data_IF_794480992257
#
_entry.id   IF_794480992257
#
_cell.length_a   1.000
_cell.length_b   1.000
_cell.length_c   1.000
_cell.angle_alpha   90.00
_cell.angle_beta   90.00
_cell.angle_gamma   90.00
#
_symmetry.space_group_name_H-M   'P 1'
#
loop_
_entity.id
_entity.type
_entity.pdbx_description
1 polymer ?
#
# COMPACT_ATOMS: atom_id res chain seq x y z
N UNK A 1 -22.10 5.22 26.99
CA UNK A 1 -21.75 4.24 28.09
C UNK A 1 -20.62 4.50 28.98
N UNK A 2 -20.84 3.89 30.08
CA UNK A 2 -19.57 4.47 31.12
C UNK A 2 -18.21 3.58 30.86
N UNK A 3 -17.10 4.17 31.31
CA UNK A 3 -15.67 3.52 31.18
C UNK A 3 -15.90 2.46 31.74
N UNK A 4 -15.74 1.01 31.29
CA UNK A 4 -15.45 -0.31 32.20
C UNK A 4 -14.13 -0.63 32.81
N UNK A 5 -13.98 -1.01 34.01
CA UNK A 5 -12.15 -1.16 34.12
C UNK A 5 -11.96 -2.67 33.88
N UNK A 6 -10.94 -2.57 32.99
CA UNK A 6 -9.93 -3.22 31.80
C UNK A 6 -9.81 -5.07 32.93
N UNK A 7 -10.50 -5.77 33.04
CA UNK A 7 -10.44 -7.28 33.77
C UNK A 7 -9.96 -7.99 32.64
N UNK A 8 -8.46 -8.23 32.99
CA UNK A 8 -7.66 -9.54 31.88
C UNK A 8 -7.81 -11.27 32.87
N UNK A 9 -7.79 -12.16 32.37
CA UNK A 9 -7.65 -13.53 33.21
C UNK A 9 -6.90 -14.25 31.88
N UNK A 10 -6.32 -15.26 32.55
CA UNK A 10 -5.25 -16.65 31.63
C UNK A 10 -6.08 -17.07 30.44
N UNK A 11 -5.25 -17.03 29.95
CA UNK A 11 -5.73 -18.25 28.67
C UNK A 11 -6.81 -17.23 27.59
N UNK A 12 -6.83 -15.92 27.94
CA UNK A 12 -7.79 -14.95 26.70
C UNK A 12 -7.65 -15.30 25.08
N UNK A 13 -8.37 -15.01 24.48
CA UNK A 13 -8.47 -15.07 23.05
C UNK A 13 -8.29 -13.58 22.51
N UNK A 14 -7.68 -13.30 21.64
CA UNK A 14 -7.59 -11.73 20.95
C UNK A 14 -9.15 -11.52 20.85
N UNK A 15 -10.21 -12.22 20.55
CA UNK A 15 -11.37 -11.64 20.17
C UNK A 15 -11.87 -10.89 21.50
N UNK A 16 -11.74 -11.99 22.74
CA UNK A 16 -11.93 -11.68 24.12
C UNK A 16 -11.29 -10.06 24.95
N UNK A 17 -9.80 -9.96 24.28
CA UNK A 17 -9.32 -8.94 24.63
C UNK A 17 -9.63 -7.54 23.92
N UNK A 18 -10.06 -7.90 22.59
CA UNK A 18 -10.48 -6.64 21.79
C UNK A 18 -11.90 -6.55 22.97
N UNK A 19 -12.60 -7.18 23.29
CA UNK A 19 -13.96 -6.66 23.56
C UNK A 19 -13.38 -6.34 25.53
N UNK A 20 -12.80 -6.60 25.73
CA UNK A 20 -12.21 -5.72 26.85
C UNK A 20 -11.72 -4.09 26.49
N UNK A 21 -10.94 -3.93 25.50
CA UNK A 21 -10.95 -2.34 24.98
C UNK A 21 -12.23 -2.38 24.80
N UNK A 22 -13.29 -2.97 24.10
CA UNK A 22 -14.43 -2.42 23.43
C UNK A 22 -14.91 -1.46 24.48
N UNK A 23 -15.19 -2.15 25.87
CA UNK A 23 -15.88 -2.35 26.74
C UNK A 23 -15.22 -1.09 28.11
N UNK A 24 -14.00 -0.53 28.06
CA UNK A 24 -13.10 0.34 28.01
C UNK A 24 -13.51 1.55 27.61
N UNK A 25 -13.46 1.63 25.87
CA UNK A 25 -13.90 2.54 24.85
C UNK A 25 -12.99 3.77 24.72
N UNK A 26 -12.05 3.56 25.51
CA UNK A 26 -11.18 5.23 25.56
C UNK A 26 -9.29 4.72 25.45
N UNK A 27 -9.35 5.90 25.13
CA UNK A 27 -7.88 6.20 24.56
C UNK A 27 -7.07 5.32 22.94
N UNK A 28 -6.04 4.89 23.21
CA UNK A 28 -5.83 3.72 22.13
C UNK A 28 -6.19 2.74 22.00
N UNK A 29 -6.59 2.24 23.10
CA UNK A 29 -7.16 0.66 23.59
C UNK A 29 -8.47 1.01 22.91
N UNK A 30 -9.54 1.60 23.24
CA UNK A 30 -11.03 2.25 22.48
C UNK A 30 -10.76 2.35 20.91
N UNK A 31 -9.60 2.66 20.49
CA UNK A 31 -9.79 3.41 18.80
C UNK A 31 -9.06 1.52 18.40
N UNK A 32 -8.22 0.84 19.02
CA UNK A 32 -8.20 -1.06 18.52
C UNK A 32 -9.39 -1.34 18.59
N UNK A 33 -9.90 -1.47 19.33
CA UNK A 33 -11.27 -2.13 18.99
C UNK A 33 -12.12 -1.60 17.98
N UNK A 34 -12.73 -0.04 17.84
CA UNK A 34 -13.69 0.37 16.62
C UNK A 34 -12.63 -0.18 15.35
N UNK A 35 -10.95 0.25 15.54
CA UNK A 35 -10.29 -0.23 14.12
C UNK A 35 -11.08 -1.70 14.01
N UNK A 36 -11.17 -2.95 14.51
CA UNK A 36 -10.87 -4.28 15.05
C UNK A 36 -12.85 -4.51 13.93
N UNK A 37 -13.84 -3.63 14.53
CA UNK A 37 -14.98 -3.56 14.12
C UNK A 37 -15.06 -2.94 12.86
N UNK A 38 -14.69 -1.64 12.38
CA UNK A 38 -14.71 -1.63 11.45
C UNK A 38 -13.56 -2.40 10.25
N UNK A 39 -12.73 -3.14 10.18
CA UNK A 39 -12.33 -4.29 9.74
C UNK A 39 -13.45 -4.99 8.98
N UNK A 40 -13.44 -5.36 10.35
CA UNK A 40 -14.81 -6.30 10.17
C UNK A 40 -16.04 -6.16 9.03
N UNK A 41 -16.47 -4.94 9.20
CA UNK A 41 -17.60 -4.32 8.41
C UNK A 41 -16.83 -4.13 7.14
N UNK A 42 -16.10 -3.77 6.85
CA UNK A 42 -14.94 -3.45 5.68
C UNK A 42 -15.19 -4.81 4.75
N UNK A 43 -14.87 -5.91 5.59
CA UNK A 43 -15.28 -7.36 5.29
C UNK A 43 -16.59 -7.52 4.63
N UNK A 44 -17.17 -7.28 5.53
CA UNK A 44 -18.75 -8.30 5.76
C UNK A 44 -19.50 -7.30 4.37
N UNK A 45 -18.97 -5.69 4.22
CA UNK A 45 -19.43 -5.38 3.50
C UNK A 45 -19.35 -5.28 1.46
N UNK A 46 -18.48 -6.34 1.48
CA UNK A 46 -17.77 -7.18 -0.06
C UNK A 46 -16.97 -5.97 -0.38
N UNK A 47 -16.59 -4.53 0.34
CA UNK A 47 -15.50 -3.46 -0.45
C UNK A 47 -14.34 -4.18 -1.04
N UNK A 48 -13.52 -3.61 -1.88
CA UNK A 48 -12.22 -3.58 -1.92
C UNK A 48 -11.45 -3.06 -1.63
N UNK A 49 -10.95 -3.95 -0.76
CA UNK A 49 -9.78 -4.12 -0.33
C UNK A 49 -8.54 -3.50 -0.29
N UNK A 50 -8.33 -2.13 -0.20
CA UNK A 50 -6.56 -2.08 -0.40
C UNK A 50 -5.89 -2.23 1.00
N UNK A 51 -4.38 -2.73 1.11
CA UNK A 51 -3.26 -2.43 2.15
C UNK A 51 -2.48 -1.39 1.59
N UNK A 52 -1.99 -0.56 2.25
CA UNK A 52 -0.75 0.42 1.81
C UNK A 52 -0.16 0.44 3.16
N UNK A 53 1.41 -0.33 2.51
CA UNK A 53 2.77 -0.76 3.63
C UNK A 53 3.22 0.09 3.65
N UNK A 54 3.92 1.14 4.76
CA UNK A 54 5.40 1.80 4.78
C UNK A 54 5.76 1.83 5.85
N UNK A 55 7.06 2.04 6.10
CA UNK A 55 8.29 1.79 6.83
C UNK A 55 8.77 0.55 6.37
N UNK A 56 9.51 0.30 7.28
CA UNK A 56 9.96 -1.85 6.84
C UNK A 56 9.85 -2.31 7.75
N UNK A 57 8.51 -2.43 7.33
CA UNK A 57 7.15 -3.28 7.52
C UNK A 57 8.10 -4.93 7.56
N UNK A 58 8.57 -5.26 6.28
CA UNK A 58 8.64 -6.74 6.03
C UNK A 58 10.06 -6.99 7.00
N UNK A 59 11.04 -6.40 6.76
CA UNK A 59 12.00 -6.38 7.61
C UNK A 59 11.85 -7.05 9.10
N UNK A 60 10.80 -6.23 9.69
CA UNK A 60 10.05 -6.55 11.12
C UNK A 60 9.43 -7.71 11.05
N UNK A 61 9.08 -8.28 10.11
CA UNK A 61 8.55 -9.53 9.95
C UNK A 61 6.76 -9.64 9.63
N UNK A 62 6.64 -8.63 9.31
CA UNK A 62 4.75 -8.72 9.04
C UNK A 62 4.70 -9.46 7.70
N UNK A 63 5.27 -9.73 6.81
CA UNK A 63 5.09 -10.32 5.56
C UNK A 63 4.73 -11.64 5.96
N UNK A 64 4.30 -12.20 7.23
CA UNK A 64 3.35 -13.31 6.59
C UNK A 64 2.17 -13.12 7.67
N UNK A 65 2.02 -11.62 7.85
CA UNK A 65 0.09 -11.50 8.86
C UNK A 65 -0.22 -10.86 7.24
N UNK A 66 0.27 -10.67 6.16
CA UNK A 66 0.25 -10.00 4.81
C UNK A 66 -0.31 -10.65 4.32
N UNK A 67 0.31 -11.76 4.33
CA UNK A 67 0.32 -13.02 3.20
C UNK A 67 -1.54 -13.77 3.89
N UNK A 68 -1.26 -13.55 5.35
CA UNK A 68 -2.78 -14.28 5.73
C UNK A 68 -4.19 -13.46 5.22
N UNK A 69 -3.96 -12.26 5.27
CA UNK A 69 -4.53 -11.30 4.64
C UNK A 69 -5.17 -11.48 3.44
N UNK A 70 -4.04 -11.77 2.73
CA UNK A 70 -4.49 -11.99 1.53
C UNK A 70 -5.51 -13.53 1.15
N UNK A 71 -4.27 -14.53 1.62
CA UNK A 71 -5.00 -16.18 1.74
C UNK A 71 -6.56 -16.15 2.41
N UNK A 72 -7.09 -14.78 3.04
CA UNK A 72 -8.22 -14.96 4.06
C UNK A 72 -9.42 -14.47 2.86
N UNK A 73 -9.01 -13.84 1.54
CA UNK A 73 -9.29 -12.84 1.06
C UNK A 73 -9.51 -11.29 1.26
N UNK A 74 -8.95 -10.92 2.13
CA UNK A 74 -9.03 -9.45 3.34
C UNK A 74 -8.45 -8.61 2.39
N UNK A 75 -7.40 -8.38 1.75
CA UNK A 75 -6.95 -8.04 0.70
C UNK A 75 -6.95 -8.01 -0.76
N UNK A 76 -7.16 -6.98 -1.35
CA UNK A 76 -7.69 -7.13 -2.65
C UNK A 76 -6.86 -6.56 -3.76
N UNK A 77 -5.60 -5.86 -2.76
CA UNK A 77 -5.10 -4.22 -3.68
C UNK A 77 -3.79 -4.37 -2.67
N UNK A 78 -2.27 -4.18 -2.99
CA UNK A 78 -1.29 -3.57 -2.43
C UNK A 78 -0.78 -2.43 -2.55
N UNK A 79 -0.49 -1.17 -1.71
CA UNK A 79 0.50 -0.34 -2.53
C UNK A 79 1.36 -0.13 -1.70
N UNK A 80 2.57 0.02 -1.43
CA UNK A 80 3.56 -0.58 -0.96
C UNK A 80 5.10 0.02 -0.88
N UNK A 81 5.90 0.86 -0.26
CA UNK A 81 7.06 0.88 -0.52
C UNK A 81 7.91 -0.38 -1.48
N UNK A 82 9.01 0.32 -2.34
CA UNK A 82 9.47 -0.75 -3.33
C UNK A 82 10.82 -1.35 -2.41
N UNK A 83 11.21 -0.67 -1.52
CA UNK A 83 12.05 -1.47 -0.32
C UNK A 83 11.28 -2.65 0.49
N UNK A 84 9.82 -2.76 0.88
CA UNK A 84 9.28 -3.68 1.79
C UNK A 84 8.87 -4.89 0.90
N UNK A 85 9.03 -4.61 -0.34
CA UNK A 85 8.43 -5.80 -2.27
C UNK A 85 10.44 -6.55 -2.23
N UNK A 86 11.35 -5.59 -2.07
CA UNK A 86 12.83 -5.95 -2.11
C UNK A 86 12.78 -6.61 -0.74
N UNK A 87 12.95 -6.60 0.11
CA UNK A 87 13.32 -7.51 1.77
C UNK A 87 12.45 -8.65 1.53
N UNK A 88 11.07 -8.53 1.51
CA UNK A 88 10.40 -9.95 1.21
C UNK A 88 11.05 -10.97 0.57
N UNK A 89 12.20 -10.46 -0.33
CA UNK A 89 12.57 -11.42 -1.55
C UNK A 89 13.97 -12.26 -0.31
N UNK A 90 13.86 -11.56 0.88
CA UNK A 90 15.30 -11.77 1.28
C UNK A 90 14.65 -13.61 2.19
N UNK A 91 13.70 -13.01 2.74
CA UNK A 91 12.90 -14.50 3.26
C UNK A 91 12.55 -15.91 2.34
N UNK A 92 12.29 -15.67 1.06
CA UNK A 92 12.09 -16.59 0.08
C UNK A 92 13.34 -17.19 -0.42
N UNK A 93 14.46 -16.04 -0.53
CA UNK A 93 15.47 -16.61 -1.23
C UNK A 93 16.59 -16.96 0.24
N UNK A 94 15.81 -17.52 1.22
CA UNK A 94 16.63 -17.78 2.64
C UNK A 94 17.86 -17.27 2.91
N UNK A 95 18.00 -15.38 2.52
CA UNK A 95 19.12 -14.92 3.30
C UNK A 95 18.89 -14.30 4.63
N UNK A 96 19.91 -13.98 5.34
CA UNK A 96 19.75 -13.80 6.12
C UNK A 96 18.94 -12.71 6.75
N UNK A 97 18.25 -12.29 7.52
CA UNK A 97 17.54 -10.66 7.84
C UNK A 97 17.17 -11.98 9.54
N UNK A 98 17.92 -10.87 10.33
CA UNK A 98 17.98 -11.78 11.82
C UNK A 98 17.89 -10.69 12.61
N UNK A 99 17.36 -10.71 13.96
CA UNK A 99 17.59 -10.32 15.27
C UNK A 99 18.63 -9.56 15.77
N UNK A 100 19.06 -8.16 15.95
CA UNK A 100 19.84 -7.37 16.19
C UNK A 100 19.57 -6.57 17.30
N UNK A 101 20.46 -5.42 17.78
CA UNK A 101 20.54 -4.96 18.41
C UNK A 101 20.66 -3.27 18.27
N UNK A 102 19.41 -2.44 18.90
CA UNK A 102 19.62 -0.72 18.32
C UNK A 102 20.99 -0.40 18.70
N UNK A 103 21.59 -0.96 19.99
CA UNK A 103 22.78 0.15 20.79
C UNK A 103 24.38 -0.52 19.89
N UNK A 104 24.17 -0.46 19.11
CA UNK A 104 25.59 -0.58 18.22
C UNK A 104 26.37 0.36 17.63
N UNK A 105 27.90 -0.30 17.64
CA UNK A 105 28.52 0.96 16.45
C UNK A 105 28.82 0.81 15.27
N UNK A 106 27.60 1.94 14.16
CA UNK A 106 27.35 1.92 12.88
C UNK A 106 29.07 1.69 12.33
N UNK A 107 30.04 1.68 12.79
CA UNK A 107 31.09 1.86 11.50
C UNK A 107 31.86 0.43 11.91
N UNK A 108 31.60 0.00 13.38
CA UNK A 108 31.82 -1.49 13.41
C UNK A 108 30.84 -2.63 12.23
N UNK A 109 29.78 -2.10 12.17
CA UNK A 109 28.56 -3.01 11.42
C UNK A 109 28.89 -2.69 10.11
N UNK A 110 29.52 -1.31 9.53
CA UNK A 110 29.85 -1.00 8.10
C UNK A 110 31.18 -1.87 8.02
N UNK A 111 32.04 -1.82 8.29
CA UNK A 111 33.17 -2.66 8.35
C UNK A 111 33.48 -4.10 8.15
N UNK A 112 31.91 -4.76 9.08
CA UNK A 112 31.89 -5.93 8.92
C UNK A 112 30.85 -6.36 7.70
N UNK A 113 30.43 -5.47 6.50
CA UNK A 113 29.03 -5.88 5.94
C UNK A 113 27.92 -5.90 6.34
N UNK A 114 27.54 -5.42 7.44
CA UNK A 114 26.16 -5.75 7.86
C UNK A 114 25.44 -4.21 7.82
N UNK A 115 24.23 -3.98 7.54
CA UNK A 115 23.46 -2.97 7.37
C UNK A 115 22.38 -3.40 8.40
N UNK A 116 22.26 -2.33 8.78
CA UNK A 116 20.84 -2.04 9.93
C UNK A 116 19.68 -1.39 9.68
N UNK A 117 18.43 -1.83 9.78
CA UNK A 117 17.12 -1.26 10.55
C UNK A 117 17.00 -0.97 11.25
N UNK A 118 17.29 -0.29 12.01
CA UNK A 118 17.15 -0.04 13.75
C UNK A 118 17.74 -1.40 14.08
N UNK A 119 16.95 -2.51 14.84
CA UNK A 119 17.51 -3.60 15.66
C UNK A 119 17.23 -5.05 14.86
N UNK A 120 17.33 -5.33 13.23
CA UNK A 120 16.98 -5.66 12.18
C UNK A 120 18.54 -5.85 11.08
N UNK A 121 19.17 -6.70 11.47
CA UNK A 121 20.61 -6.71 10.62
C UNK A 121 20.24 -7.65 9.51
N UNK A 122 21.03 -7.40 8.03
CA UNK A 122 21.08 -7.99 6.88
C UNK A 122 22.35 -7.61 6.35
N UNK A 123 23.19 -8.74 5.97
CA UNK A 123 24.28 -8.52 5.53
C UNK A 123 24.55 -8.13 3.88
N UNK A 124 25.86 -7.36 3.69
CA UNK A 124 25.97 -7.12 2.48
C UNK A 124 25.90 -8.12 1.25
N UNK A 125 26.35 -9.13 1.77
CA UNK A 125 26.18 -10.65 0.54
C UNK A 125 24.09 -11.03 0.13
N UNK A 126 23.33 -10.64 1.36
CA UNK A 126 21.56 -10.61 1.50
C UNK A 126 21.59 -9.42 0.12
N UNK A 127 21.90 -8.61 -0.05
CA UNK A 127 21.59 -7.55 -1.23
C UNK A 127 22.50 -7.38 -1.97
N UNK A 128 23.50 -7.83 -2.15
CA UNK A 128 24.50 -8.37 -3.42
C UNK A 128 23.22 -9.67 -4.20
N UNK A 129 23.19 -10.44 -3.68
CA UNK A 129 22.27 -12.15 -3.82
C UNK A 129 20.89 -11.09 -4.59
N UNK A 130 19.66 -10.99 -3.92
CA UNK A 130 18.94 -10.30 -4.37
C UNK A 130 18.68 -9.50 -5.19
N UNK A 131 19.62 -8.31 -5.25
CA UNK A 131 20.23 -7.46 -6.95
C UNK A 131 20.29 -8.87 -7.64
N UNK A 132 21.34 -9.33 -7.45
CA UNK A 132 21.65 -10.06 -8.61
C UNK A 132 20.23 -11.44 -9.55
N UNK A 133 19.38 -11.72 -8.23
CA UNK A 133 18.13 -12.23 -8.67
C UNK A 133 17.93 -11.14 -9.33
N UNK A 134 17.22 -10.20 -8.49
CA UNK A 134 16.06 -9.43 -9.50
C UNK A 134 17.01 -8.91 -11.04
N UNK A 135 18.24 -8.39 -11.26
CA UNK A 135 18.68 -8.13 -12.43
C UNK A 135 18.89 -9.69 -13.68
N UNK A 136 19.03 -10.79 -12.97
CA UNK A 136 18.43 -12.00 -13.83
C UNK A 136 17.12 -12.43 -14.49
N UNK A 137 16.29 -11.64 -13.60
CA UNK A 137 14.72 -11.75 -13.92
C UNK A 137 14.48 -10.57 -14.85
N UNK A 138 14.64 -9.63 -14.53
CA UNK A 138 15.00 -8.28 -15.66
C UNK A 138 15.50 -8.71 -17.08
N UNK A 139 16.69 -9.56 -16.82
CA UNK A 139 17.27 -9.82 -18.55
C UNK A 139 16.37 -11.33 -18.97
N UNK A 140 16.17 -11.89 -18.14
CA UNK A 140 15.30 -12.75 -18.79
C UNK A 140 13.65 -12.49 -18.89
N UNK A 141 13.41 -11.22 -18.75
CA UNK A 141 11.84 -10.83 -19.03
C UNK A 141 11.66 -11.07 -20.30
N UNK A 142 10.55 -11.88 -20.33
CA UNK A 142 9.36 -11.98 -21.12
C UNK A 142 9.07 -10.77 -22.15
N UNK A 143 8.79 -10.89 -23.83
CA UNK A 143 8.64 -9.96 -24.55
C UNK A 143 7.45 -8.71 -23.88
N UNK A 144 6.62 -9.42 -22.87
CA UNK A 144 5.35 -8.45 -22.30
C UNK A 144 5.55 -7.57 -21.26
N UNK A 145 6.82 -7.74 -20.81
CA UNK A 145 7.67 -6.70 -20.42
C UNK A 145 8.43 -5.97 -20.36
N UNK A 146 8.96 -6.11 -21.62
CA UNK A 146 9.97 -5.40 -21.96
C UNK A 146 9.09 -3.85 -22.55
N UNK A 147 9.96 -2.56 -22.79
CA UNK A 147 9.12 -1.25 -23.03
C UNK A 147 8.66 -0.48 -21.47
N UNK A 148 7.22 -0.24 -21.82
CA UNK A 148 6.20 0.50 -20.67
C UNK A 148 5.80 -0.13 -19.72
N UNK A 149 5.58 -0.59 -18.87
CA UNK A 149 5.38 -1.51 -17.85
C UNK A 149 4.75 -0.60 -16.70
N UNK A 150 3.53 -1.23 -16.12
CA UNK A 150 3.07 -0.86 -14.45
C UNK A 150 3.86 -1.78 -13.24
N UNK A 151 4.18 -1.55 -12.35
CA UNK A 151 4.60 -1.92 -11.32
C UNK A 151 3.80 -3.27 -10.55
N UNK A 152 2.46 -3.12 -10.93
CA UNK A 152 1.88 -4.64 -10.56
C UNK A 152 2.76 -5.89 -11.67
N UNK A 153 2.28 -5.62 -12.88
CA UNK A 153 3.06 -6.24 -14.03
C UNK A 153 4.24 -6.86 -13.29
N UNK A 154 5.47 -5.49 -12.99
CA UNK A 154 6.54 -6.51 -12.54
C UNK A 154 6.55 -7.20 -11.34
N UNK A 155 6.07 -6.51 -10.43
CA UNK A 155 6.15 -7.60 -9.35
C UNK A 155 5.18 -8.50 -8.72
N UNK A 156 4.08 -8.55 -10.21
CA UNK A 156 3.49 -10.16 -10.28
C UNK A 156 4.69 -11.21 -10.95
N UNK A 157 5.49 -10.73 -11.70
CA UNK A 157 6.36 -11.71 -12.25
C UNK A 157 7.30 -11.94 -11.72
N UNK A 158 8.10 -10.80 -10.89
CA UNK A 158 8.49 -11.47 -9.78
C UNK A 158 8.40 -12.44 -8.46
N UNK A 159 7.10 -12.07 -8.49
CA UNK A 159 6.33 -13.14 -7.49
C UNK A 159 6.28 -14.78 -8.11
N UNK A 160 5.94 -14.57 -9.21
CA UNK A 160 5.99 -15.78 -10.02
C UNK A 160 7.01 -16.64 -10.10
N UNK A 161 8.56 -15.86 -10.48
CA UNK A 161 9.54 -15.81 -10.24
C UNK A 161 10.15 -16.96 -8.93
N UNK A 162 9.84 -16.03 -8.06
CA UNK A 162 9.81 -16.42 -6.56
C UNK A 162 9.25 -17.88 -6.32
N UNK A 163 8.06 -18.01 -6.88
CA UNK A 163 7.24 -19.31 -6.82
C UNK A 163 7.80 -20.50 -7.08
N UNK A 164 8.09 -20.16 -8.49
CA UNK A 164 9.05 -21.42 -8.97
C UNK A 164 10.56 -21.76 -8.92
N UNK A 165 11.56 -20.76 -8.13
CA UNK A 165 13.11 -20.75 -7.95
C UNK A 165 13.45 -20.69 -6.96
N UNK A 166 12.50 -19.88 -6.05
CA UNK A 166 13.11 -19.80 -4.71
C UNK A 166 13.29 -21.04 -3.85
N UNK A 167 14.32 -20.87 -2.58
CA UNK A 167 14.05 -22.60 -1.21
C UNK A 167 12.85 -22.38 -0.60
N UNK A 168 12.51 -21.06 -0.54
CA UNK A 168 11.15 -20.99 0.87
C UNK A 168 9.92 -19.78 0.23
N UNK A 169 9.56 -19.74 -1.23
CA UNK A 169 9.01 -19.20 -1.29
C UNK A 169 7.10 -18.85 -0.82
N UNK A 170 6.90 -20.11 -0.10
CA UNK A 170 5.96 -19.92 1.26
C UNK A 170 5.95 -18.52 2.30
N UNK A 171 7.21 -17.79 2.31
CA UNK A 171 8.10 -16.78 3.25
C UNK A 171 7.54 -15.43 2.42
N UNK A 172 6.91 -15.55 0.92
CA UNK A 172 7.02 -14.37 0.20
C UNK A 172 5.61 -14.28 0.51
N UNK A 173 5.17 -12.62 0.64
CA UNK A 173 3.65 -11.53 0.34
C UNK A 173 3.91 -11.65 -1.03
N UNK A 174 4.40 -11.20 -1.58
CA UNK A 174 4.80 -11.17 -3.41
C UNK A 174 4.66 -12.32 -3.71
N UNK A 175 5.24 -13.60 -3.23
CA UNK A 175 4.30 -14.68 -4.33
C UNK A 175 3.41 -15.28 -4.18
N UNK A 176 2.93 -14.74 -2.45
CA UNK A 176 1.69 -15.12 -2.09
C UNK A 176 0.92 -14.26 -3.09
N UNK A 177 0.78 -12.61 -3.27
CA UNK A 177 -0.04 -11.82 -3.95
C UNK A 177 -0.06 -12.15 -5.62
N UNK A 178 1.04 -12.97 -6.03
CA UNK A 178 0.86 -13.29 -7.58
C UNK A 178 -0.01 -14.51 -8.08
N UNK A 179 0.20 -15.42 -6.99
CA UNK A 179 -0.29 -16.82 -6.64
C UNK A 179 -1.92 -16.34 -6.58
N UNK A 180 -2.01 -15.14 -5.60
CA UNK A 180 -3.81 -15.18 -5.39
C UNK A 180 -4.37 -13.92 -6.67
N UNK A 181 -3.24 -13.08 -7.59
CA UNK A 181 -3.71 -12.57 -8.41
C UNK A 181 -4.17 -10.71 -7.71
N UNK A 182 -3.59 -10.59 -6.61
CA UNK A 182 -3.60 -9.22 -6.02
C UNK A 182 -2.56 -8.20 -6.33
N UNK A 183 -2.33 -7.49 -6.83
CA UNK A 183 -1.83 -6.35 -8.03
C UNK A 183 -0.83 -5.78 -6.56
N UNK A 184 0.35 -5.47 -6.93
CA UNK A 184 1.66 -4.56 -5.58
C UNK A 184 1.81 -4.14 -6.58
N UNK A 185 1.04 -2.47 -6.34
CA UNK A 185 1.85 -0.78 -6.78
C UNK A 185 3.03 -0.64 -5.98
N UNK A 186 3.41 0.38 -6.33
CA UNK A 186 4.88 1.29 -5.66
C UNK A 186 4.81 2.56 -6.08
N UNK A 187 3.86 3.17 -4.89
CA UNK A 187 3.91 4.87 -5.40
C UNK A 187 5.14 5.40 -5.59
N UNK A 188 6.56 4.81 -5.20
CA UNK A 188 7.72 5.86 -5.72
C UNK A 188 8.76 4.72 -6.15
N UNK A 189 8.30 4.22 -7.45
CA UNK A 189 8.96 2.80 -7.92
C UNK A 189 10.49 3.26 -7.73
N UNK A 190 11.59 4.38 -8.21
CA UNK A 190 12.63 4.70 -8.37
C UNK A 190 13.04 4.62 -6.98
N UNK A 191 12.43 4.60 -5.66
CA UNK A 191 13.03 4.72 -4.47
C UNK A 191 13.23 3.81 -3.72
N UNK A 192 13.47 2.69 -4.68
CA UNK A 192 14.10 1.25 -3.47
C UNK A 192 15.12 0.43 -4.46
N UNK A 193 15.50 -0.58 -3.99
CA UNK A 193 16.54 -1.33 -4.61
C UNK A 193 15.97 -1.85 -6.19
N UNK A 194 14.67 -2.44 -6.29
CA UNK A 194 14.16 -2.96 -7.51
C UNK A 194 14.23 -1.53 -8.75
N UNK A 195 13.89 -0.75 -8.34
CA UNK A 195 13.99 0.57 -8.81
C UNK A 195 15.72 0.93 -9.70
N UNK A 196 16.41 0.93 -8.52
CA UNK A 196 17.81 0.72 -8.92
C UNK A 196 18.43 0.11 -9.97
N UNK A 197 17.96 -1.33 -9.77
CA UNK A 197 17.90 -2.53 -10.73
C UNK A 197 17.54 -2.13 -12.13
N UNK A 198 16.04 -1.97 -12.13
CA UNK A 198 16.23 -1.46 -13.39
C UNK A 198 16.54 -0.09 -14.12
N UNK A 199 16.99 0.50 -13.20
CA UNK A 199 17.66 1.83 -13.50
C UNK A 199 19.05 1.20 -14.32
N UNK A 200 19.49 0.81 -13.54
CA UNK A 200 20.86 -0.25 -14.16
C UNK A 200 20.95 -0.72 -15.54
N UNK A 201 19.78 -1.10 -15.52
CA UNK A 201 19.91 -2.54 -16.43
C UNK A 201 19.48 -1.79 -18.07
N UNK A 202 19.41 -0.13 -17.89
CA UNK A 202 19.05 0.82 -19.47
C UNK A 202 20.85 1.02 -19.38
N UNK A 203 21.63 1.12 -18.58
CA UNK A 203 22.84 1.16 -18.72
C UNK A 203 23.61 0.05 -19.94
N UNK A 204 23.36 -1.07 -19.56
CA UNK A 204 23.14 -2.48 -20.36
C UNK A 204 21.64 -2.87 -22.05
N UNK A 205 21.60 -1.55 -22.02
CA UNK A 205 20.60 -1.78 -22.99
C UNK A 205 19.51 -2.20 -22.93
N UNK A 206 18.83 -2.16 -21.11
CA UNK A 206 17.67 -3.37 -21.19
C UNK A 206 16.27 -2.16 -21.66
N UNK A 207 15.36 -2.63 -22.11
CA UNK A 207 14.07 -2.21 -22.40
C UNK A 207 12.95 -1.49 -21.51
N UNK A 208 12.93 -2.51 -20.38
CA UNK A 208 11.94 -2.58 -19.61
C UNK A 208 12.27 -1.03 -18.65
N UNK A 209 10.65 -0.80 -18.87
CA UNK A 209 10.77 0.93 -17.91
C UNK A 209 9.51 0.73 -17.31
N UNK A 210 9.55 0.84 -15.59
CA UNK A 210 8.10 1.50 -15.10
C UNK A 210 7.82 2.78 -15.18
N UNK A 211 6.52 2.38 -15.38
CA UNK A 211 5.85 3.66 -16.00
C UNK A 211 4.85 4.29 -15.01
N UNK A 212 4.75 5.63 -13.98
CA UNK A 212 4.41 5.30 -12.97
C UNK A 212 2.70 6.20 -13.55
N UNK A 213 2.78 6.58 -14.51
CA UNK A 213 1.34 7.18 -15.02
C UNK A 213 0.46 5.71 -15.42
N UNK A 214 0.87 4.83 -15.68
CA UNK A 214 0.22 2.92 -15.92
C UNK A 214 -0.16 2.84 -14.65
N UNK A 215 0.47 3.02 -13.58
CA UNK A 215 0.34 2.60 -12.10
C UNK A 215 -0.91 3.85 -11.61
N UNK A 216 -1.07 5.30 -11.89
CA UNK A 216 -1.90 5.58 -11.26
C UNK A 216 -3.39 5.36 -12.70
N UNK A 217 -3.06 5.41 -13.38
CA UNK A 217 -4.47 5.29 -14.00
C UNK A 217 -5.11 3.21 -13.99
N UNK A 218 -4.41 2.34 -13.89
CA UNK A 218 -4.59 1.29 -13.53
C UNK A 218 -4.66 0.69 -12.07
N UNK A 219 -4.62 1.72 -11.05
CA UNK A 219 -5.36 1.48 -9.08
C UNK A 219 -6.10 2.73 -9.15
N UNK A 220 -6.61 3.65 -10.06
CA UNK A 220 -7.74 4.45 -10.08
C UNK A 220 -8.81 3.45 -11.05
N UNK A 221 -8.30 2.97 -12.23
CA UNK A 221 -9.37 2.08 -12.42
C UNK A 221 -10.21 0.74 -11.98
N UNK A 222 -9.37 0.78 -11.09
CA UNK A 222 -9.45 -0.56 -9.87
C UNK A 222 -10.81 0.05 -8.58
N UNK A 223 -10.87 1.51 -8.58
CA UNK A 223 -11.75 2.39 -7.70
C UNK A 223 -12.49 2.61 -8.58
N UNK A 224 -12.56 2.83 -9.57
CA UNK A 224 -13.61 3.40 -10.56
C UNK A 224 -14.73 1.80 -10.63
N UNK A 225 -13.85 0.76 -10.82
CA UNK A 225 -14.66 -0.79 -10.95
C UNK A 225 -15.31 -1.03 -9.68
N UNK A 226 -14.92 -0.68 -8.55
CA UNK A 226 -15.48 -1.31 -7.22
C UNK A 226 -16.92 -0.41 -6.82
N UNK A 227 -17.70 -0.82 -6.40
CA UNK A 227 -19.13 -0.91 -5.40
C UNK A 227 -18.92 0.16 -4.40
N UNK A 228 -17.83 -0.37 -3.61
CA UNK A 228 -17.57 -0.07 -2.70
C UNK A 228 -15.91 -0.25 -2.47
N UNK A 229 -15.31 0.94 -1.61
CA UNK A 229 -13.88 0.70 -1.48
C UNK A 229 -13.24 1.49 0.10
N UNK A 230 -12.46 0.76 0.03
CA UNK A 230 -11.51 0.62 1.86
C UNK A 230 -10.45 0.48 1.71
N UNK A 231 -9.79 1.01 2.76
CA UNK A 231 -8.20 1.17 2.90
C UNK A 231 -8.26 0.69 4.07
N UNK A 232 -6.88 -0.22 4.83
CA UNK A 232 -6.23 -0.41 5.71
C UNK A 232 -4.77 0.41 5.57
N UNK A 233 -4.58 1.03 6.28
CA UNK A 233 -3.09 1.97 6.06
C UNK A 233 -1.76 1.61 7.19
N UNK A 234 -1.14 1.03 7.15
CA UNK A 234 0.10 0.54 7.98
C UNK A 234 0.89 1.48 7.98
N UNK A 235 1.19 2.51 8.68
CA UNK A 235 2.10 3.98 8.63
C UNK A 235 1.08 4.88 8.11
N UNK A 236 1.89 5.53 6.76
CA UNK A 236 1.52 6.19 5.87
C UNK A 236 2.22 6.59 4.82
N UNK A 237 2.90 7.86 4.32
CA UNK A 237 3.04 8.33 3.70
C UNK A 237 3.01 8.02 1.98
N UNK A 238 3.75 8.29 1.38
CA UNK A 238 3.19 7.68 -0.11
C UNK A 238 2.20 6.74 -0.50
N UNK A 239 2.59 5.71 -0.10
CA UNK A 239 1.78 4.64 -0.51
C UNK A 239 0.19 4.90 -0.12
N UNK A 240 -0.33 5.37 1.20
CA UNK A 240 -1.40 5.42 1.18
C UNK A 240 -2.01 6.80 0.65
N UNK A 241 -0.96 7.97 0.16
CA UNK A 241 -1.56 9.16 -0.76
C UNK A 241 -1.58 8.98 -2.02
N UNK A 242 -0.90 7.62 -2.82
CA UNK A 242 -0.75 7.06 -3.59
C UNK A 242 -2.36 6.94 -4.00
N UNK A 243 -3.10 6.18 -3.07
CA UNK A 243 -4.36 5.00 -3.01
C UNK A 243 -5.06 6.45 -3.25
N UNK A 244 -5.56 7.02 -1.67
CA UNK A 244 -6.21 8.35 -1.70
C UNK A 244 -6.53 9.17 -2.85
N UNK A 245 -5.31 9.48 -3.68
CA UNK A 245 -5.35 9.98 -4.87
C UNK A 245 -6.44 9.60 -5.84
N UNK A 246 -6.65 8.07 -5.83
CA UNK A 246 -7.62 7.77 -6.79
C UNK A 246 -8.88 8.60 -6.77
N UNK A 247 -9.27 8.59 -5.75
CA UNK A 247 -10.62 9.85 -5.85
C UNK A 247 -10.15 11.01 -6.41
N UNK A 248 -9.45 12.09 -6.20
CA UNK A 248 -8.95 13.26 -6.96
C UNK A 248 -8.99 13.11 -8.53
N UNK A 249 -7.99 11.87 -8.96
CA UNK A 249 -7.96 11.62 -9.94
C UNK A 249 -9.29 11.60 -10.61
N UNK A 250 -10.63 10.68 -9.91
CA UNK A 250 -11.74 10.65 -10.71
C UNK A 250 -12.37 11.46 -10.94
N UNK A 251 -12.80 12.36 -9.61
CA UNK A 251 -13.56 13.65 -9.92
C UNK A 251 -13.13 14.87 -10.44
N UNK A 252 -11.47 15.01 -10.11
CA UNK A 252 -10.94 16.46 -10.49
C UNK A 252 -10.30 16.24 -11.68
N UNK A 253 -10.00 15.41 -12.15
CA UNK A 253 -8.82 15.20 -13.45
C UNK A 253 -9.97 14.15 -14.65
N UNK A 254 -10.56 13.27 -14.18
CA UNK A 254 -11.07 12.41 -15.45
C UNK A 254 -13.02 12.56 -15.27
N UNK A 255 -13.14 13.87 -14.13
CA UNK A 255 -14.72 14.33 -14.03
C UNK A 255 -15.46 12.77 -14.34
N UNK A 256 -15.13 11.66 -13.52
CA UNK A 256 -15.83 10.81 -13.27
C UNK A 256 -15.91 11.03 -11.67
N UNK A 257 -16.82 11.20 -10.88
CA UNK A 257 -16.99 11.43 -9.40
C UNK A 257 -17.59 9.90 -8.96
N UNK A 258 -16.76 9.30 -7.59
CA UNK A 258 -17.34 8.53 -7.28
C UNK A 258 -17.40 8.44 -5.70
N UNK A 259 -17.78 9.42 -5.61
CA UNK A 259 -17.92 10.11 -3.76
C UNK A 259 -17.24 10.00 -2.98
N UNK A 260 -15.72 9.10 -2.93
CA UNK A 260 -14.43 9.28 -1.74
C UNK A 260 -14.46 8.41 -1.68
N UNK A 261 -13.68 7.39 -0.48
CA UNK A 261 -13.30 5.88 -0.28
C UNK A 261 -14.26 6.08 1.06
N UNK A 262 -15.56 5.33 0.81
CA UNK A 262 -16.20 4.83 2.05
C UNK A 262 -15.48 4.18 3.76
N UNK A 263 -14.59 3.21 3.53
CA UNK A 263 -13.68 2.92 4.76
C UNK A 263 -12.03 3.03 4.86
N UNK A 264 -11.83 4.24 6.23
CA UNK A 264 -10.44 4.29 6.02
C UNK A 264 -10.11 3.67 7.36
N UNK A 265 -9.02 2.92 7.57
CA UNK A 265 -8.47 2.47 8.69
C UNK A 265 -7.34 2.65 8.53
N UNK A 266 -6.69 3.38 10.04
CA UNK A 266 -5.38 3.96 10.13
C UNK A 266 -4.83 3.24 11.35
N UNK A 267 -3.28 2.89 11.10
CA UNK A 267 -2.30 2.60 12.28
C UNK A 267 -0.94 3.29 11.29
N UNK A 268 -0.70 4.13 12.85
CA UNK A 268 0.42 5.30 12.46
C UNK A 268 0.91 5.54 14.26
N UNK A 269 2.30 5.80 13.87
CA UNK A 269 2.68 6.91 15.34
C UNK A 269 2.73 8.61 14.79
N UNK A 270 2.32 8.77 13.73
CA UNK A 270 2.82 10.34 13.42
C UNK A 270 1.40 11.44 14.16
N UNK A 271 1.80 12.06 13.82
CA UNK A 271 0.72 13.22 14.62
C UNK A 271 0.52 14.23 13.36
N UNK A 272 -0.83 14.74 13.04
CA UNK A 272 -0.91 15.31 12.03
C UNK A 272 -0.56 17.09 12.03
N UNK A 273 -0.04 16.97 13.29
CA UNK A 273 0.32 18.43 13.19
C UNK A 273 1.69 18.78 13.03
N UNK A 274 2.68 17.26 12.25
CA UNK A 274 3.76 17.53 11.69
C UNK A 274 3.72 17.92 10.62
N UNK A 275 2.78 18.08 9.78
CA UNK A 275 2.31 18.41 8.22
C UNK A 275 3.06 17.02 7.42
N UNK A 276 3.00 15.98 7.84
CA UNK A 276 3.63 15.13 6.96
C UNK A 276 2.62 14.49 6.48
N UNK A 277 2.24 13.46 5.09
CA UNK A 277 1.49 12.69 4.76
C UNK A 277 0.70 11.12 5.71
N UNK A 278 1.84 10.78 6.45
CA UNK A 278 1.81 9.83 7.13
C UNK A 278 0.29 10.39 8.70
N UNK A 279 0.70 11.40 9.05
CA UNK A 279 0.08 12.30 10.00
C UNK A 279 -1.22 12.68 9.55
N UNK A 280 -1.48 12.76 8.16
CA UNK A 280 -2.98 13.68 7.52
C UNK A 280 -4.50 12.87 7.86
N UNK A 281 -5.01 13.04 8.96
CA UNK A 281 -6.46 11.99 8.99
C UNK A 281 -7.18 12.25 8.06
N UNK A 282 -8.36 11.10 8.20
CA UNK A 282 -9.59 10.74 7.30
C UNK A 282 -10.23 11.86 7.03
N UNK A 283 -10.52 13.00 8.47
CA UNK A 283 -11.24 13.77 8.33
C UNK A 283 -11.25 14.61 7.74
N UNK A 284 -9.53 15.15 8.05
CA UNK A 284 -8.63 16.29 6.37
C UNK A 284 -9.15 15.53 5.11
N UNK A 285 -8.89 13.91 4.60
CA UNK A 285 -8.97 14.10 3.56
C UNK A 285 -10.43 14.25 2.85
N UNK A 286 -11.75 14.37 3.68
CA UNK A 286 -12.42 14.51 3.69
C UNK A 286 -13.14 15.92 2.94
N UNK A 287 -12.12 17.06 3.24
CA UNK A 287 -11.97 18.49 2.18
C UNK A 287 -11.59 17.89 0.98
N UNK A 288 -10.33 17.39 0.37
CA UNK A 288 -10.25 16.72 -0.83
C UNK A 288 -10.89 16.23 -0.99
N UNK A 289 -11.88 15.53 -0.97
CA UNK A 289 -13.06 14.34 -1.51
C UNK A 289 -12.37 13.13 -1.60
N UNK A 290 -11.31 13.07 -0.67
CA UNK A 290 -10.64 11.53 -0.67
C UNK A 290 -11.42 10.07 -0.29
N UNK A 291 -12.35 10.81 1.16
CA UNK A 291 -13.09 9.90 1.63
C UNK A 291 -14.82 10.42 1.62
N UNK A 292 -15.95 9.73 1.79
CA UNK A 292 -16.45 10.11 1.37
C UNK A 292 -17.04 10.73 3.14
N UNK A 293 -17.59 12.03 2.85
CA UNK A 293 -18.20 13.12 3.78
C UNK A 293 -19.50 12.34 5.00
N UNK A 294 -20.19 11.63 4.34
CA UNK A 294 -21.52 11.18 5.44
C UNK A 294 -20.94 9.34 5.89
N UNK A 295 -19.86 9.48 5.91
CA UNK A 295 -19.36 7.90 6.65
C UNK A 295 -18.19 8.62 7.45
N UNK A 296 -18.64 9.22 8.69
CA UNK A 296 -17.60 9.90 9.80
C UNK A 296 -17.65 7.84 10.64
N UNK A 297 -18.75 7.44 11.22
CA UNK A 297 -18.19 5.55 11.86
C UNK A 297 -17.45 4.75 10.91
N UNK A 298 -17.45 5.17 9.74
CA UNK A 298 -16.70 4.12 9.00
C UNK A 298 -15.12 4.90 8.65
N UNK A 299 -14.50 5.82 9.84
CA UNK A 299 -12.93 6.14 9.72
C UNK A 299 -12.19 6.06 10.80
N UNK A 300 -11.45 5.37 11.15
CA UNK A 300 -10.41 5.15 12.28
C UNK A 300 -9.02 5.49 12.49
N UNK A 301 -8.49 6.23 12.94
CA UNK A 301 -7.26 5.94 13.34
C UNK A 301 -6.72 5.64 14.69
N UNK A 302 -5.53 4.74 14.61
CA UNK A 302 -5.14 3.96 16.02
C UNK A 302 -3.41 5.03 15.65
N UNK A 303 -3.52 5.39 17.07
CA UNK A 303 -2.05 6.07 17.00
C UNK A 303 -1.51 5.24 17.81
N UNK A 304 -0.36 3.99 17.19
CA UNK A 304 0.31 3.02 18.18
C UNK A 304 0.94 2.20 17.00
N UNK A 305 2.22 1.62 17.25
CA UNK A 305 3.15 1.00 16.32
C UNK A 305 2.13 0.29 15.67
N UNK A 306 2.46 -0.45 13.98
CA UNK A 306 2.25 -0.90 13.31
C UNK A 306 2.70 -2.45 13.67
N UNK A 307 3.15 -2.30 14.08
CA UNK A 307 3.97 -3.86 14.74
C UNK A 307 3.10 -4.86 15.90
N UNK A 308 2.99 -3.79 16.58
CA UNK A 308 2.02 -4.07 17.56
C UNK A 308 0.64 -4.27 17.26
N UNK A 309 -0.38 -3.32 16.60
CA UNK A 309 -1.60 -2.78 16.59
C UNK A 309 -2.41 -3.90 15.44
N UNK A 310 -1.21 -3.85 14.21
CA UNK A 310 -1.73 -4.09 13.16
C UNK A 310 -2.27 -5.75 13.22
N UNK A 311 -1.22 -6.91 13.78
CA UNK A 311 -1.38 -8.10 14.30
C UNK A 311 -2.64 -8.66 14.97
N UNK A 312 -2.97 -7.50 15.89
CA UNK A 312 -4.52 -7.96 16.75
C UNK A 312 -5.54 -7.46 15.79
N UNK A 313 -5.35 -6.68 15.07
CA UNK A 313 -6.37 -6.44 13.91
C UNK A 313 -6.39 -7.38 12.76
N UNK A 314 -6.01 -7.84 12.66
CA UNK A 314 -5.88 -8.70 11.58
C UNK A 314 -6.02 -10.45 12.30
N UNK A 315 -5.39 -10.63 13.53
CA UNK A 315 -5.94 -11.79 14.18
C UNK A 315 -7.35 -11.91 14.87
N UNK A 316 -7.93 -10.73 15.04
CA UNK A 316 -9.48 -10.50 15.28
C UNK A 316 -10.17 -10.84 14.62
N UNK A 317 -9.48 -10.25 12.81
CA UNK A 317 -10.44 -10.58 11.28
C UNK A 317 -10.78 -11.97 11.03
N UNK A 318 -9.11 -12.85 11.42
CA UNK A 318 -9.26 -14.11 10.98
C UNK A 318 -10.10 -14.61 11.61
N UNK A 319 -10.34 -14.45 13.32
CA UNK A 319 -10.77 -15.45 14.34
C UNK A 319 -12.64 -14.84 14.36
N UNK A 320 -12.91 -14.08 13.95
CA UNK A 320 -14.36 -13.45 13.81
C UNK A 320 -15.08 -13.85 12.09
N UNK A 321 -14.28 -13.87 11.15
CA UNK A 321 -14.65 -13.18 9.82
C UNK A 321 -14.18 -14.31 9.03
N UNK A 322 -15.40 -14.65 8.31
CA UNK A 322 -15.26 -16.01 6.92
C UNK A 322 -14.90 -15.54 6.05
N UNK A 323 -13.66 -16.38 5.22
CA UNK A 323 -12.67 -16.19 4.19
C UNK A 323 -13.42 -15.75 3.10
N UNK A 324 -13.24 -15.25 2.47
CA UNK A 324 -14.25 -14.53 1.27
C UNK A 324 -13.21 -14.73 -0.11
N UNK A 325 -14.58 -15.22 -0.93
CA UNK A 325 -13.43 -15.58 -2.67
C UNK A 325 -12.74 -14.15 -2.92
N UNK A 326 -11.24 -14.61 -3.37
CA UNK A 326 -10.18 -13.78 -3.89
C UNK A 326 -11.23 -12.96 -5.13
N UNK A 327 -11.05 -11.46 -5.00
CA UNK A 327 -11.80 -10.76 -6.43
C UNK A 327 -10.60 -11.03 -7.84
N UNK A 328 -9.13 -11.46 -7.19
CA UNK A 328 -8.34 -12.14 -8.56
C UNK A 328 -8.07 -10.77 -9.26
N UNK A 329 -7.56 -9.28 -9.03
CA UNK A 329 -7.59 -8.16 -9.47
C UNK A 329 -6.90 -7.91 -10.50
N UNK A 330 -5.46 -8.55 -10.39
CA UNK A 330 -4.57 -8.72 -11.23
C UNK A 330 -4.89 -8.77 -12.84
N UNK A 331 -5.76 -10.12 -12.89
CA UNK A 331 -6.07 -10.39 -14.01
C UNK A 331 -7.67 -9.64 -14.68
N UNK A 332 -8.09 -9.01 -14.14
CA UNK A 332 -8.98 -7.90 -14.10
C UNK A 332 -8.46 -6.28 -14.91
N UNK A 333 -7.33 -6.62 -14.66
CA UNK A 333 -6.95 -5.11 -14.73
C UNK A 333 -6.82 -4.33 -16.15
N UNK A 334 -6.66 -5.15 -17.68
CA UNK A 334 -6.86 -4.41 -18.76
C UNK A 334 -8.39 -4.39 -18.57
N UNK A 335 -9.56 -5.61 -17.81
CA UNK A 335 -10.86 -5.16 -18.32
C UNK A 335 -11.46 -3.84 -17.79
N UNK A 336 -10.67 -3.68 -16.29
CA UNK A 336 -11.56 -2.38 -15.51
C UNK A 336 -10.31 -1.07 -16.21
N UNK A 337 -9.16 -1.11 -16.90
CA UNK A 337 -8.69 -0.19 -17.34
C UNK A 337 -9.73 0.58 -19.00
N UNK A 338 -9.70 -0.84 -19.53
CA UNK A 338 -10.90 -0.27 -20.78
C UNK A 338 -11.94 0.19 -20.38
N UNK A 339 -12.47 0.34 -19.26
CA UNK A 339 -14.00 0.53 -19.00
C UNK A 339 -13.63 1.52 -18.37
N UNK A 340 -12.60 2.13 -17.89
CA UNK A 340 -11.96 3.73 -17.54
C UNK A 340 -12.56 4.57 -18.75
N UNK A 341 -11.42 3.74 -19.44
CA UNK A 341 -11.27 4.48 -20.37
C UNK A 341 -12.23 5.07 -21.49
N UNK A 342 -13.34 3.93 -21.77
CA UNK A 342 -14.41 4.20 -21.90
C UNK A 342 -15.26 5.53 -21.66
N UNK A 343 -15.64 5.01 -20.22
CA UNK A 343 -16.02 5.95 -19.17
C UNK A 343 -15.49 7.83 -19.67
N UNK A 344 -14.49 7.49 -19.72
CA UNK A 344 -13.95 8.85 -19.98
C UNK A 344 -13.70 9.43 -21.19
N UNK A 345 -13.85 8.42 -22.43
CA UNK A 345 -14.21 8.78 -23.59
C UNK A 345 -15.47 9.00 -23.94
N UNK A 346 -16.57 8.68 -23.25
CA UNK A 346 -18.09 8.85 -23.18
C UNK A 346 -18.59 10.06 -22.72
N UNK A 347 -17.57 10.42 -21.85
CA UNK A 347 -17.99 12.09 -21.07
C UNK A 347 -17.17 13.44 -21.75
N UNK A 348 -16.18 13.10 -22.31
CA UNK A 348 -15.04 14.05 -23.24
C UNK A 348 -15.46 13.33 -24.84
N UNK A 349 -16.11 13.14 -25.43
CA UNK A 349 -16.25 13.15 -26.72
C UNK A 349 -15.30 14.09 -27.46
N UNK A 350 -14.62 13.19 -28.31
CA UNK A 350 -13.25 13.99 -28.92
C UNK A 350 -11.85 14.44 -28.37
N UNK A 351 -11.91 13.58 -27.07
CA UNK A 351 -10.74 13.83 -26.59
C UNK A 351 -9.49 12.39 -27.22
N UNK A 352 -10.06 12.12 -28.42
CA UNK A 352 -9.29 10.90 -28.52
C UNK A 352 -7.86 11.65 -29.88
N UNK A 353 -7.68 13.29 -30.13
CA UNK A 353 -6.20 13.20 -29.91
C UNK A 353 -6.29 14.79 -28.92
N UNK A 354 -4.55 14.24 -28.41
CA UNK A 354 -4.53 15.33 -27.73
C UNK A 354 -4.38 16.97 -29.14
N UNK A 355 -4.87 18.35 -28.60
CA UNK A 355 -4.78 19.48 -29.06
C UNK A 355 -3.15 19.90 -28.91
N UNK A 356 -2.56 19.65 -30.29
CA UNK A 356 -1.40 20.12 -29.93
C UNK A 356 -1.39 21.70 -29.45
N UNK A 357 -0.67 21.58 -28.70
CA UNK A 357 -0.38 22.90 -27.32
C UNK A 357 0.32 24.16 -28.69
N UNK A 358 -0.84 24.81 -29.19
CA UNK A 358 -0.62 25.78 -29.21
C UNK A 358 -0.10 26.70 -28.39
N UNK A 359 1.42 27.02 -28.73
CA UNK A 359 1.84 28.17 -27.27
C UNK A 359 1.35 29.32 -27.48
N UNK A 360 0.42 29.31 -26.56
CA UNK A 360 -0.46 30.44 -25.89
C UNK A 360 0.84 31.95 -25.45
N UNK A 361 1.42 32.62 -26.89
CA UNK A 361 1.83 33.74 -27.06
C UNK A 361 0.66 34.81 -25.85
N UNK A 362 0.86 34.99 -24.94
CA UNK A 362 0.89 36.17 -24.28
C UNK A 362 0.81 36.12 -22.59
N UNK A 363 2.04 36.04 -21.66
CA UNK A 363 1.80 36.08 -20.50
C UNK A 363 1.33 37.37 -20.11
N UNK A 364 0.57 37.22 -19.75
CA UNK A 364 -0.59 38.35 -19.39
C UNK A 364 0.26 38.32 -17.75
N UNK A 365 1.15 39.66 -17.55
CA UNK A 365 1.36 40.36 -16.41
C UNK A 365 0.56 40.20 -15.41
N UNK A 366 0.40 39.91 -14.28
CA UNK A 366 -0.62 39.27 -13.38
C UNK A 366 -0.65 41.09 -12.58
N UNK A 367 -0.94 42.33 -12.40
CA UNK A 367 -0.84 43.40 -11.65
C UNK A 367 -1.40 43.00 -9.63
N UNK A 368 -0.91 43.96 -9.18
CA UNK A 368 -0.48 43.79 -7.90
C UNK A 368 -1.94 43.65 -7.00
N UNK A 369 -2.12 42.69 -5.97
CA UNK A 369 -2.82 41.89 -5.23
C UNK A 369 -4.45 42.98 -5.09
N UNK A 370 -5.35 42.31 -5.09
CA UNK A 370 -6.27 43.10 -3.99
C UNK A 370 -6.41 42.30 -2.83
N UNK A 371 -6.09 42.79 -1.83
CA UNK A 371 -6.30 42.30 0.12
C UNK A 371 -7.42 41.40 0.21
N UNK A 372 -7.07 40.55 0.83
CA UNK A 372 -8.76 39.87 1.03
C UNK A 372 -9.13 40.16 2.52
N UNK A 373 -10.78 40.51 2.35
CA UNK A 373 -11.49 41.02 3.58
C UNK A 373 -10.74 40.23 5.03
N UNK A 374 -10.68 40.35 5.92
CA UNK A 374 -10.29 39.97 7.31
C UNK A 374 -11.77 39.55 7.58
N UNK A 375 -11.97 38.59 7.85
CA UNK A 375 -13.07 38.07 8.91
C UNK A 375 -12.42 37.49 10.42
#
# INVERSE_FOLDING_TARGET
>A
PPVEPMRLRPGMTVEELVGVYRKAGAFNGGRLAEACDLFGRMIDSGATIALTVTGAMTPAGMGGAIQAMIEAGFVDLIISTGANIYHDFHFALKLPVVQGHFQVDDKELYRAGIERIYDVFITEDSLLDTDAFVREALEKAPPALRGRISTPRLHHYLGQLIRQQAPLPEKSFVATAAAWDVPIFTSSPGDSSIGMNVAAMKLRGGETTIDPDLDVLESTAIVYDADVNGVVILGGGSPKNFYLQTQPTLWQILDLNRGGHEYVLQISTDSPQWGGLSGATPSEAISWGKVQANMLKNHVVVYSDTTVAAPLVFAYALSTRKKRTPKRLYRRLPEMYAALQQAHRKKHPGSGAMPEVKASAKAKTVGPGRALPRR
#
